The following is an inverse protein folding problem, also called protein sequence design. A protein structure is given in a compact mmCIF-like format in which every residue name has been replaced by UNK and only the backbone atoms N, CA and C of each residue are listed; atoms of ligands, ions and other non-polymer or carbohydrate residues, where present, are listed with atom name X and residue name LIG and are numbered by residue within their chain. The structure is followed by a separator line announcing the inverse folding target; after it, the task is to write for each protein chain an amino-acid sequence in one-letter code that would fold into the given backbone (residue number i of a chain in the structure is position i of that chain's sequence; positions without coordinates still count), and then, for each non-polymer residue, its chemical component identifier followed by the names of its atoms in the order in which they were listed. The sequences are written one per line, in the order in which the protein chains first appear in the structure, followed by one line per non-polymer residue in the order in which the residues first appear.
data_IF_970252224615
#
_entry.id   IF_970252224615
#
_cell.length_a   1.000
_cell.length_b   1.000
_cell.length_c   1.000
_cell.angle_alpha   90.00
_cell.angle_beta   90.00
_cell.angle_gamma   90.00
#
_symmetry.space_group_name_H-M   'P 1'
#
loop_
_entity.id
_entity.type
_entity.pdbx_description
1 polymer ?
#
# COMPACT_ATOMS: atom_id res chain seq x y z
N UNK A 1 -19.70 -3.84 0.09
CA UNK A 1 -19.06 -2.32 -0.90
C UNK A 1 -19.93 -2.51 -2.06
N UNK A 2 -20.66 -0.75 -2.05
CA UNK A 2 -21.01 -0.54 -2.89
C UNK A 2 -20.18 -0.90 -4.11
N UNK A 3 -20.35 -2.06 -5.43
CA UNK A 3 -19.45 -1.99 -6.72
C UNK A 3 -19.75 -0.40 -7.30
N UNK A 4 -18.45 0.00 -7.36
CA UNK A 4 -18.13 1.53 -8.45
C UNK A 4 -18.63 1.05 -9.84
N UNK A 5 -19.34 1.79 -10.24
CA UNK A 5 -19.85 1.70 -11.58
C UNK A 5 -18.97 1.78 -12.59
N UNK A 6 -18.40 1.68 -13.44
CA UNK A 6 -17.60 2.14 -14.67
C UNK A 6 -17.50 4.14 -14.99
N UNK A 7 -18.54 4.56 -14.79
CA UNK A 7 -18.85 5.81 -15.25
C UNK A 7 -17.93 6.32 -13.67
N UNK A 8 -18.16 6.00 -12.47
CA UNK A 8 -17.71 6.39 -11.28
C UNK A 8 -15.95 6.27 -11.35
N UNK A 9 -15.84 5.41 -11.35
CA UNK A 9 -14.02 4.57 -11.93
C UNK A 9 -13.98 5.88 -13.05
N UNK A 10 -14.31 5.75 -14.25
CA UNK A 10 -14.23 6.99 -15.17
C UNK A 10 -13.97 8.49 -14.54
N UNK A 11 -14.42 9.10 -13.50
CA UNK A 11 -13.94 10.30 -13.05
C UNK A 11 -13.33 10.58 -12.18
N UNK A 12 -13.00 9.38 -11.40
CA UNK A 12 -11.86 9.17 -10.22
C UNK A 12 -10.60 9.21 -11.44
N UNK A 13 -10.14 8.66 -12.40
CA UNK A 13 -9.15 8.49 -13.38
C UNK A 13 -8.98 10.01 -14.04
N UNK A 14 -10.12 10.71 -14.22
CA UNK A 14 -10.20 12.02 -14.65
C UNK A 14 -9.87 13.38 -13.90
N UNK A 15 -10.25 12.71 -12.58
CA UNK A 15 -10.09 13.97 -11.33
C UNK A 15 -9.04 13.71 -10.62
N UNK A 16 -8.26 12.28 -9.88
CA UNK A 16 -7.05 12.69 -9.45
C UNK A 16 -5.57 12.03 -10.33
N UNK A 17 -5.08 13.17 -10.22
CA UNK A 17 -3.36 13.70 -10.80
C UNK A 17 -2.21 13.16 -10.18
N UNK A 18 -1.84 12.98 -8.87
CA UNK A 18 -1.11 12.51 -8.35
C UNK A 18 -1.24 11.38 -7.17
N UNK A 19 -0.02 10.80 -7.33
CA UNK A 19 -0.24 9.78 -6.27
C UNK A 19 -0.72 10.35 -5.00
N UNK A 20 -0.49 11.33 -4.27
CA UNK A 20 -1.25 11.47 -2.75
C UNK A 20 -2.42 11.66 -3.13
N UNK A 21 -3.02 12.00 -4.19
CA UNK A 21 -4.28 12.16 -4.14
C UNK A 21 -5.19 10.89 -4.26
N UNK A 22 -4.95 10.13 -5.11
CA UNK A 22 -4.88 8.33 -5.36
C UNK A 22 -4.87 7.74 -4.18
N UNK A 23 -3.67 8.04 -3.19
CA UNK A 23 -3.52 7.35 -1.92
C UNK A 23 -4.56 8.00 -1.02
N UNK A 24 -4.65 9.25 -0.44
CA UNK A 24 -5.55 10.02 -0.06
C UNK A 24 -6.86 9.35 -0.14
N UNK A 25 -7.34 9.29 -1.39
CA UNK A 25 -9.15 9.10 -1.57
C UNK A 25 -9.35 7.78 -1.56
N UNK A 26 -8.03 6.73 -1.91
CA UNK A 26 -8.16 5.42 -1.19
C UNK A 26 -8.16 5.04 0.10
N UNK A 27 -7.43 5.83 0.97
CA UNK A 27 -7.63 5.78 2.46
C UNK A 27 -9.10 6.68 3.17
N UNK A 28 -9.46 7.54 2.63
CA UNK A 28 -10.62 7.83 2.91
C UNK A 28 -11.78 7.06 2.47
N UNK A 29 -11.90 6.56 1.91
CA UNK A 29 -13.32 5.83 0.86
C UNK A 29 -13.39 4.77 1.11
N UNK A 30 -11.76 3.86 0.99
CA UNK A 30 -12.19 2.30 0.99
C UNK A 30 -11.38 1.77 2.37
N UNK A 31 -10.49 2.41 2.74
CA UNK A 31 -9.84 2.23 4.25
C UNK A 31 -10.95 1.36 5.27
N UNK A 32 -10.72 0.20 6.23
CA UNK A 32 -10.12 -0.79 6.16
C UNK A 32 -9.56 -1.56 5.30
N UNK A 33 -10.44 -1.67 4.35
CA UNK A 33 -10.09 -3.00 3.44
C UNK A 33 -9.16 -2.79 2.33
N UNK A 34 -8.86 -1.49 2.21
CA UNK A 34 -7.60 -0.96 1.30
C UNK A 34 -6.33 -1.81 1.66
N UNK A 35 -5.28 -2.19 1.06
CA UNK A 35 -4.46 -2.87 1.53
C UNK A 35 -3.42 -2.41 0.28
N UNK A 36 -1.69 -1.93 0.42
CA UNK A 36 -0.84 -2.28 -0.45
C UNK A 36 -0.21 -3.85 -0.41
N UNK A 37 0.06 -4.16 -1.57
CA UNK A 37 0.48 -5.48 -2.00
C UNK A 37 1.88 -4.62 -2.61
N UNK A 38 3.20 -5.36 -1.60
CA UNK A 38 3.45 -4.66 -2.10
C UNK A 38 5.74 -6.09 -2.10
N UNK A 39 6.43 -5.58 -2.86
CA UNK A 39 7.75 -6.49 -2.86
C UNK A 39 9.07 -6.11 -2.51
N UNK A 40 8.79 -5.04 -2.19
CA UNK A 40 9.64 -3.73 -1.73
C UNK A 40 10.43 -3.30 -2.46
N UNK A 41 9.97 -3.22 -4.03
CA UNK A 41 10.90 -2.92 -5.01
C UNK A 41 10.93 -1.41 -4.31
N UNK A 42 11.79 -0.20 -5.34
CA UNK A 42 11.81 0.93 -4.52
C UNK A 42 10.57 2.03 -5.08
N UNK A 43 9.81 1.74 -5.89
CA UNK A 43 8.87 2.49 -6.09
C UNK A 43 7.47 1.65 -5.22
N UNK A 44 7.81 0.99 -4.11
CA UNK A 44 6.79 -0.02 -3.58
C UNK A 44 7.02 0.59 -1.78
N UNK A 45 7.96 0.88 -2.32
CA UNK A 45 9.05 2.05 -0.29
C UNK A 45 8.71 3.36 -0.89
N UNK A 46 8.59 4.15 -1.90
CA UNK A 46 8.38 5.19 -1.92
C UNK A 46 6.36 5.32 -1.74
N UNK A 47 5.68 4.27 -2.55
CA UNK A 47 4.11 4.41 -1.73
C UNK A 47 4.13 3.89 -0.70
N UNK A 48 4.57 3.01 0.03
CA UNK A 48 4.90 2.71 1.97
C UNK A 48 4.83 4.42 2.54
N UNK A 49 5.96 5.34 2.13
CA UNK A 49 6.25 6.35 2.31
C UNK A 49 5.22 7.15 2.55
N UNK A 50 4.74 7.46 1.25
CA UNK A 50 3.53 8.69 1.72
C UNK A 50 2.49 7.99 2.24
N UNK A 51 1.82 6.29 1.96
CA UNK A 51 0.71 6.20 3.17
C UNK A 51 1.13 6.23 4.59
N UNK A 52 2.74 5.89 4.81
CA UNK A 52 2.92 5.92 6.36
C UNK A 52 2.94 7.81 6.79
N UNK A 53 2.60 8.92 6.17
CA UNK A 53 2.16 10.04 6.42
C UNK A 53 1.20 10.40 6.47
N UNK A 54 0.21 9.52 5.26
CA UNK A 54 -1.01 10.13 5.38
C UNK A 54 -2.06 9.44 6.45
N UNK A 55 -1.66 8.06 6.31
CA UNK A 55 -2.67 7.30 7.99
C UNK A 55 -1.47 6.33 8.07
N UNK A 56 -0.69 6.26 9.54
CA UNK A 56 -0.12 4.91 9.68
C UNK A 56 0.01 3.60 9.79
N UNK A 57 -1.66 3.59 9.77
CA UNK A 57 -2.52 2.46 9.88
C UNK A 57 -2.90 1.87 8.19
N UNK A 58 -2.52 2.28 7.39
CA UNK A 58 -2.41 2.01 6.39
C UNK A 58 -2.31 0.26 6.59
N UNK A 59 -2.53 -0.53 5.27
CA UNK A 59 -2.66 -1.81 5.65
C UNK A 59 -1.19 -2.10 4.41
N UNK A 60 -0.43 -2.47 4.48
CA UNK A 60 0.49 -3.37 3.78
C UNK A 60 1.20 -4.50 4.21
N UNK A 61 0.66 -5.44 2.78
CA UNK A 61 1.19 -7.03 2.81
C UNK A 61 1.92 -7.35 2.17
N UNK A 62 2.79 -8.55 1.81
CA UNK A 62 3.61 -8.96 1.30
C UNK A 62 3.18 -10.80 0.74
N UNK A 63 3.33 -11.41 0.14
CA UNK A 63 3.31 -12.57 -0.21
C UNK A 63 4.74 -13.43 -0.03
N UNK A 64 5.06 -14.19 1.06
CA UNK A 64 6.23 -14.60 1.37
C UNK A 64 6.60 -15.71 0.54
N UNK A 65 6.98 -15.85 -0.37
CA UNK A 65 7.28 -17.51 -0.99
C UNK A 65 7.92 -18.34 -0.73
N UNK A 66 9.24 -17.99 0.31
CA UNK A 66 9.86 -18.93 0.55
C UNK A 66 10.70 -19.07 0.39
N UNK A 67 11.00 -18.19 -0.98
CA UNK A 67 12.34 -18.57 -1.37
C UNK A 67 12.78 -17.06 -2.09
N UNK A 68 12.37 -15.57 -1.70
CA UNK A 68 12.95 -13.97 -1.29
C UNK A 68 14.04 -14.09 -1.36
N UNK A 69 14.77 -12.88 -1.69
CA UNK A 69 15.89 -12.96 -0.80
C UNK A 69 16.32 -12.01 0.28
N UNK A 70 17.35 -12.57 1.15
CA UNK A 70 17.30 -12.35 2.32
C UNK A 70 17.25 -10.72 2.58
N UNK A 71 18.03 -9.95 1.41
CA UNK A 71 18.07 -8.43 1.45
C UNK A 71 16.42 -7.66 1.05
N UNK A 72 15.34 -8.68 0.88
CA UNK A 72 14.03 -8.10 1.24
C UNK A 72 13.49 -8.29 2.29
N UNK A 73 13.48 -9.04 3.15
CA UNK A 73 13.34 -9.07 4.56
C UNK A 73 14.22 -7.91 5.29
N UNK A 74 15.40 -7.32 5.05
CA UNK A 74 15.87 -6.84 5.83
C UNK A 74 15.64 -5.52 5.77
N UNK A 75 15.09 -5.03 3.94
CA UNK A 75 13.97 -3.88 3.35
C UNK A 75 12.94 -3.77 4.25
N UNK A 76 11.87 -5.05 4.99
CA UNK A 76 10.91 -5.49 5.44
C UNK A 76 11.12 -4.84 6.91
N UNK A 77 12.51 -4.97 7.11
CA UNK A 77 12.34 -4.87 8.93
C UNK A 77 13.02 -3.27 8.97
N UNK A 78 13.28 -2.49 8.32
CA UNK A 78 13.90 -1.35 8.06
C UNK A 78 12.40 -0.57 7.81
N UNK A 79 11.58 -0.80 6.88
CA UNK A 79 10.32 0.11 6.64
C UNK A 79 9.53 -0.79 8.39
N UNK A 80 9.54 -1.56 8.65
CA UNK A 80 8.66 -1.54 10.00
C UNK A 80 8.80 -0.65 11.09
N UNK A 81 10.57 -0.70 10.90
CA UNK A 81 11.52 0.51 12.31
C UNK A 81 11.10 1.91 12.27
N UNK A 82 11.45 2.35 10.61
CA UNK A 82 11.13 3.58 10.03
C UNK A 82 9.88 4.34 10.40
N UNK A 83 8.68 3.33 10.04
CA UNK A 83 7.46 3.74 9.99
C UNK A 83 6.41 3.25 10.75
N UNK A 84 6.83 2.51 11.91
CA UNK A 84 5.89 2.10 12.71
C UNK A 84 5.25 1.08 12.18
N UNK A 85 4.78 1.01 11.01
CA UNK A 85 4.17 -0.43 9.95
C UNK A 85 4.07 -1.05 10.30
N UNK A 86 2.59 -2.22 10.59
CA UNK A 86 2.45 -3.70 10.77
C UNK A 86 2.61 -3.90 8.93
N UNK A 87 3.44 -5.24 8.56
CA UNK A 87 3.72 -5.61 7.41
C UNK A 87 2.77 -6.77 7.95
N UNK A 88 1.38 -7.11 7.24
CA UNK A 88 0.92 -8.52 6.70
C UNK A 88 1.77 -9.49 6.07
N UNK A 89 2.49 -10.58 6.59
CA UNK A 89 2.93 -11.67 5.99
C UNK A 89 1.87 -13.06 5.46
N UNK A 90 1.93 -12.91 4.24
CA UNK A 90 1.08 -14.46 3.94
C UNK A 90 2.12 -15.46 3.48
N UNK A 91 1.85 -16.14 4.13
CA UNK A 91 2.85 -17.40 3.69
C UNK A 91 1.88 -18.86 3.30
N UNK A 92 2.40 -19.78 2.24
CA UNK A 92 1.74 -21.23 1.63
C UNK A 92 1.70 -21.94 2.93
#
# INVERSE_FOLDING_TARGET
MSRFTAEQVSELNDKLKTPEEVLQWGLENIHPKLALASSFGAEDVCVIHMLAKINPEARVFSLDTGRINQETYNVMDEIRKKYNTKIEITFP
#
